data_IF_967857798769
#
_entry.id   IF_967857798769
#
_cell.length_a   1.000
_cell.length_b   1.000
_cell.length_c   1.000
_cell.angle_alpha   90.00
_cell.angle_beta   90.00
_cell.angle_gamma   90.00
#
_symmetry.space_group_name_H-M   'P 1'
#
loop_
_entity.id
_entity.type
_entity.pdbx_description
1 polymer ?
#
# COMPACT_ATOMS: atom_id res chain seq x y z
N UNK A 1 -5.67 22.89 12.79
CA UNK A 1 -5.20 22.22 11.08
C UNK A 1 -5.67 23.29 10.43
N UNK A 2 -4.51 23.93 9.71
CA UNK A 2 -4.30 25.27 8.87
C UNK A 2 -5.30 24.63 7.47
N UNK A 3 -5.63 25.93 7.17
CA UNK A 3 -6.90 26.02 5.86
C UNK A 3 -6.07 25.45 4.59
N UNK A 4 -4.79 25.34 4.37
CA UNK A 4 -4.09 24.82 3.18
C UNK A 4 -3.85 23.22 3.86
N UNK A 5 -3.33 22.62 4.44
CA UNK A 5 -3.71 21.00 5.01
C UNK A 5 -4.44 20.52 4.86
N UNK A 6 -5.92 20.71 5.37
CA UNK A 6 -7.08 20.34 4.66
C UNK A 6 -7.53 20.02 3.69
N UNK A 7 -7.71 21.36 2.43
CA UNK A 7 -7.68 21.57 1.42
C UNK A 7 -6.89 20.23 0.33
N UNK A 8 -5.62 20.20 0.65
CA UNK A 8 -4.43 19.09 0.43
C UNK A 8 -5.20 17.74 0.85
N UNK A 9 -6.06 17.69 1.77
CA UNK A 9 -6.34 16.11 2.10
C UNK A 9 -7.13 15.67 1.33
N UNK A 10 -8.16 16.78 1.15
CA UNK A 10 -9.23 16.45 0.17
C UNK A 10 -9.03 16.34 -1.32
N UNK A 11 -7.80 16.52 -1.72
CA UNK A 11 -7.17 15.97 -2.93
C UNK A 11 -7.06 14.78 -3.03
N UNK A 12 -6.70 14.31 -1.92
CA UNK A 12 -6.13 12.64 -1.91
C UNK A 12 -7.40 12.16 -1.58
N UNK A 13 -7.61 10.70 -2.65
CA UNK A 13 -8.54 9.40 -2.54
C UNK A 13 -7.87 8.54 -1.73
N UNK A 14 -8.24 7.49 -0.79
CA UNK A 14 -7.11 6.91 -0.10
C UNK A 14 -8.12 5.34 -0.76
N UNK A 15 -7.15 4.58 -1.31
CA UNK A 15 -7.66 3.05 -1.90
C UNK A 15 -6.95 2.10 -1.44
N UNK A 16 -7.69 1.37 -0.71
CA UNK A 16 -7.28 0.15 0.05
C UNK A 16 -7.66 -1.17 -0.76
N UNK A 17 -6.81 -2.01 -1.12
CA UNK A 17 -6.78 -3.09 -2.29
C UNK A 17 -7.29 -4.55 -1.53
N UNK A 18 -8.41 -4.95 -1.00
CA UNK A 18 -9.16 -5.89 -0.77
C UNK A 18 -9.58 -7.25 -1.53
N UNK A 19 -9.30 -6.85 -2.83
CA UNK A 19 -9.91 -7.75 -3.69
C UNK A 19 -8.94 -9.29 -3.98
N UNK A 20 -8.21 -9.33 -3.37
CA UNK A 20 -7.29 -10.54 -4.24
C UNK A 20 -7.60 -12.14 -3.44
N UNK A 21 -7.22 -12.71 -4.20
CA UNK A 21 -7.45 -14.48 -3.43
C UNK A 21 -6.74 -15.13 -2.55
N UNK A 22 -5.99 -14.37 -2.15
CA UNK A 22 -5.09 -14.87 -0.98
C UNK A 22 -4.38 -16.34 -1.55
N UNK A 23 -4.46 -16.49 -2.41
CA UNK A 23 -3.83 -18.05 -3.53
C UNK A 23 -2.44 -18.50 -2.50
N UNK A 24 -1.54 -17.62 -1.94
CA UNK A 24 -0.40 -17.93 -1.31
C UNK A 24 -0.78 -18.46 0.08
N UNK A 25 -1.74 -17.65 0.51
CA UNK A 25 -2.17 -18.33 1.75
C UNK A 25 -3.19 -19.54 2.18
N UNK A 26 -3.16 -19.89 0.84
CA UNK A 26 -4.27 -21.17 1.09
C UNK A 26 -4.02 -22.25 2.44
N UNK A 27 -3.03 -22.37 2.83
CA UNK A 27 -2.32 -22.64 4.54
C UNK A 27 -2.93 -21.92 5.94
N UNK A 28 -3.29 -20.69 6.04
CA UNK A 28 -3.86 -19.80 7.01
C UNK A 28 -5.61 -19.33 6.42
N UNK A 29 -6.37 -19.00 5.60
CA UNK A 29 -7.30 -18.61 5.23
C UNK A 29 -7.86 -18.95 4.39
N UNK A 30 -8.05 -20.12 4.12
CA UNK A 30 -9.38 -21.43 2.92
C UNK A 30 -10.84 -20.34 2.66
N UNK A 31 -11.49 -19.31 3.74
CA UNK A 31 -12.39 -19.33 3.99
C UNK A 31 -12.47 -17.42 4.12
N UNK A 32 -11.38 -16.78 4.18
CA UNK A 32 -11.23 -16.05 4.79
C UNK A 32 -10.14 -14.74 4.55
N UNK A 33 -10.92 -13.72 3.62
CA UNK A 33 -9.72 -12.41 3.25
C UNK A 33 -8.73 -11.94 3.96
N UNK A 34 -7.41 -12.18 3.41
CA UNK A 34 -6.19 -11.71 4.19
C UNK A 34 -6.46 -10.68 5.11
N UNK A 35 -7.13 -9.36 4.60
CA UNK A 35 -7.43 -8.78 5.43
C UNK A 35 -8.08 -8.42 6.51
N UNK A 36 -8.59 -9.45 6.98
CA UNK A 36 -9.64 -9.63 7.88
C UNK A 36 -8.77 -10.76 8.76
N UNK A 37 -7.64 -10.54 8.31
CA UNK A 37 -7.08 -11.47 9.82
C UNK A 37 -6.51 -11.02 10.61
N UNK A 38 -7.20 -11.25 11.92
CA UNK A 38 -6.80 -10.75 13.39
C UNK A 38 -5.34 -10.46 13.71
N UNK A 39 -5.18 -9.67 14.35
CA UNK A 39 -3.74 -9.23 15.13
C UNK A 39 -3.83 -9.61 16.54
N UNK A 40 -3.39 -10.10 16.91
CA UNK A 40 -3.87 -10.41 18.39
C UNK A 40 -3.28 -9.48 19.42
N UNK A 41 -1.78 -8.81 18.88
CA UNK A 41 -1.55 -7.38 20.04
C UNK A 41 -2.11 -6.24 20.00
N UNK A 42 -2.75 -6.34 18.32
CA UNK A 42 -3.32 -5.11 18.81
C UNK A 42 -5.15 -5.48 19.12
N UNK A 43 -5.24 -6.00 20.20
CA UNK A 43 -6.82 -5.97 20.81
C UNK A 43 -7.80 -6.84 19.56
N UNK A 44 -6.85 -7.78 19.06
CA UNK A 44 -7.55 -8.76 17.74
C UNK A 44 -8.58 -8.44 16.63
N UNK A 45 -8.09 -7.14 16.53
CA UNK A 45 -8.41 -6.27 15.17
C UNK A 45 -7.98 -6.60 14.16
N UNK A 46 -8.77 -6.59 12.86
CA UNK A 46 -8.39 -6.87 11.73
C UNK A 46 -7.47 -5.89 10.77
N UNK A 47 -6.80 -6.39 9.88
CA UNK A 47 -5.88 -5.91 9.22
C UNK A 47 -6.28 -4.80 8.56
N UNK A 48 -7.54 -5.07 7.80
CA UNK A 48 -8.35 -3.75 7.52
C UNK A 48 -8.65 -2.63 8.39
N UNK A 49 -9.56 -3.08 9.59
CA UNK A 49 -9.98 -2.20 10.59
C UNK A 49 -8.75 -1.33 11.47
N UNK A 50 -7.95 -1.88 11.29
CA UNK A 50 -6.63 -1.27 11.62
C UNK A 50 -6.12 -0.26 10.47
N UNK A 51 -5.76 -0.32 9.11
CA UNK A 51 -5.92 0.32 8.42
C UNK A 51 -6.93 1.70 8.04
N UNK A 52 -8.49 1.07 8.32
CA UNK A 52 -9.34 2.07 8.50
C UNK A 52 -9.81 2.77 9.46
N UNK A 53 -8.99 2.65 10.39
CA UNK A 53 -8.33 3.57 12.04
C UNK A 53 -7.50 4.80 11.62
N UNK A 54 -6.62 4.61 10.89
CA UNK A 54 -5.59 4.82 10.85
C UNK A 54 -6.07 5.83 10.05
N UNK A 55 -6.59 5.35 8.63
CA UNK A 55 -6.91 6.61 7.45
C UNK A 55 -8.07 7.84 8.17
N UNK A 56 -9.46 6.97 8.96
CA UNK A 56 -10.61 8.09 9.57
C UNK A 56 -9.65 9.07 10.56
N UNK A 57 -8.81 8.87 11.44
CA UNK A 57 -7.97 9.47 12.62
C UNK A 57 -7.03 10.41 11.80
N UNK A 58 -6.16 10.30 10.57
CA UNK A 58 -5.88 11.42 9.59
C UNK A 58 -6.65 12.25 9.02
N UNK A 59 -8.08 11.97 8.89
CA UNK A 59 -9.13 12.79 8.07
C UNK A 59 -9.06 12.69 6.82
N UNK A 60 -8.48 11.52 6.13
CA UNK A 60 -8.43 10.96 5.00
C UNK A 60 -9.72 10.50 4.30
N UNK A 61 -10.50 11.40 3.93
CA UNK A 61 -11.77 10.98 2.86
C UNK A 61 -11.42 11.78 1.47
N UNK A 62 -12.44 10.75 0.69
CA UNK A 62 -12.89 9.68 1.12
C UNK A 62 -11.91 8.60 0.84
N UNK A 63 -12.76 7.18 1.32
CA UNK A 63 -12.04 6.59 1.57
C UNK A 63 -12.51 5.30 0.78
N UNK A 64 -11.62 4.60 -0.50
CA UNK A 64 -12.26 3.13 -1.09
C UNK A 64 -11.87 1.85 -0.61
N UNK A 65 -12.66 1.14 -0.44
CA UNK A 65 -12.41 -0.25 -0.45
C UNK A 65 -12.36 -1.16 -1.35
N UNK A 66 -11.94 -1.14 -2.37
CA UNK A 66 -11.94 -2.25 -3.47
C UNK A 66 -11.85 -3.56 -2.81
N UNK A 67 -12.58 -4.38 -2.99
CA UNK A 67 -13.32 -5.48 -3.11
C UNK A 67 -13.56 -6.33 -4.40
N UNK A 68 -13.52 -7.76 -3.99
CA UNK A 68 -13.24 -8.91 -5.12
C UNK A 68 -13.90 -10.23 -4.53
N UNK A 69 -12.42 -11.51 -4.79
CA UNK A 69 -12.88 -12.55 -4.40
C UNK A 69 -13.46 -12.44 -2.72
N UNK A 70 -14.47 -13.23 -2.11
CA UNK A 70 -14.93 -13.43 -0.86
C UNK A 70 -15.29 -11.78 -0.63
N UNK A 71 -15.81 -10.56 -1.33
CA UNK A 71 -16.10 -9.14 -0.99
C UNK A 71 -17.16 -9.38 -0.31
N UNK A 72 -17.97 -9.90 0.26
CA UNK A 72 -19.26 -9.39 1.20
C UNK A 72 -18.45 -10.03 2.55
N UNK A 73 -17.58 -10.71 2.80
CA UNK A 73 -17.06 -10.81 3.68
C UNK A 73 -16.49 -9.25 4.28
N UNK A 74 -15.65 -8.44 3.36
CA UNK A 74 -14.79 -7.37 3.32
C UNK A 74 -15.95 -6.23 3.47
N UNK A 75 -17.29 -6.37 2.74
CA UNK A 75 -18.28 -5.81 3.48
C UNK A 75 -18.97 -5.21 4.72
N UNK A 76 -19.15 -6.49 5.11
CA UNK A 76 -19.62 -6.70 6.78
C UNK A 76 -18.57 -6.56 7.22
N UNK A 77 -17.23 -6.52 6.93
CA UNK A 77 -16.18 -5.76 7.99
C UNK A 77 -16.30 -4.51 8.14
N UNK A 78 -16.39 -4.23 6.96
CA UNK A 78 -16.85 -2.52 6.78
C UNK A 78 -17.80 -1.98 7.35
N UNK A 79 -18.63 -2.58 7.42
CA UNK A 79 -20.61 -1.81 7.85
C UNK A 79 -20.36 -1.98 9.26
N UNK A 80 -19.77 -3.40 10.05
CA UNK A 80 -19.28 -3.61 11.38
C UNK A 80 -18.31 -2.24 12.01
N UNK A 81 -17.44 -2.05 10.99
CA UNK A 81 -16.35 -0.89 11.57
C UNK A 81 -17.04 0.02 11.78
N UNK A 82 -17.87 0.94 10.51
CA UNK A 82 -18.76 1.92 10.89
C UNK A 82 -19.71 2.30 11.76
N UNK A 83 -20.64 1.27 11.91
CA UNK A 83 -21.82 1.46 13.17
C UNK A 83 -20.50 1.18 14.67
N UNK A 84 -19.61 0.17 14.79
CA UNK A 84 -18.84 0.63 15.65
C UNK A 84 -18.12 2.10 16.23
N UNK A 85 -18.07 2.62 15.41
CA UNK A 85 -17.24 3.91 15.58
C UNK A 85 -18.45 5.00 15.14
N UNK A 86 -19.68 4.34 15.17
CA UNK A 86 -20.51 5.63 14.81
C UNK A 86 -20.36 6.84 13.95
N UNK A 87 -19.70 6.02 12.62
CA UNK A 87 -19.26 6.69 11.58
C UNK A 87 -20.45 6.99 10.21
N UNK A 88 -20.70 7.69 9.92
CA UNK A 88 -21.90 7.69 8.80
C UNK A 88 -21.39 6.65 7.78
N UNK A 89 -22.68 6.24 6.74
CA UNK A 89 -22.57 5.23 5.82
C UNK A 89 -21.83 5.60 4.90
N UNK A 90 -22.01 6.58 4.21
CA UNK A 90 -21.04 7.34 2.91
C UNK A 90 -19.84 7.97 3.28
N UNK A 91 -19.23 7.52 4.35
CA UNK A 91 -17.86 8.12 4.82
C UNK A 91 -16.81 6.95 4.49
N UNK A 92 -17.09 5.53 3.51
CA UNK A 92 -16.78 4.73 3.09
C UNK A 92 -17.06 4.13 1.92
N UNK A 93 -16.16 4.16 0.88
CA UNK A 93 -17.16 3.81 0.02
C UNK A 93 -16.70 2.28 -0.66
N UNK A 94 -17.53 1.48 -1.06
CA UNK A 94 -17.22 0.02 -1.44
C UNK A 94 -17.33 -0.19 -2.88
N UNK A 95 -16.15 -0.66 -3.61
CA UNK A 95 -16.01 -0.66 -4.84
C UNK A 95 -15.66 -2.42 -5.30
N UNK A 96 -16.71 -2.95 -5.95
CA UNK A 96 -16.74 -4.07 -6.20
C UNK A 96 -15.54 -4.13 -7.82
N UNK A 97 -14.80 -4.70 -7.71
CA UNK A 97 -13.87 -5.24 -8.76
C UNK A 97 -14.50 -6.29 -9.98
N UNK A 98 -15.36 -6.53 -9.45
CA UNK A 98 -16.30 -7.63 -10.51
C UNK A 98 -15.22 -9.06 -10.71
N UNK A 99 -14.98 -9.24 -11.84
CA UNK A 99 -13.96 -10.10 -12.13
C UNK A 99 -12.54 -9.50 -12.37
N UNK A 100 -12.29 -8.79 -12.16
CA UNK A 100 -10.79 -8.04 -12.73
C UNK A 100 -10.07 -8.52 -11.77
N UNK A 101 -10.23 -8.39 -10.23
CA UNK A 101 -9.58 -9.25 -9.39
C UNK A 101 -8.50 -10.76 -9.79
N UNK A 102 -9.10 -11.27 -11.01
CA UNK A 102 -8.65 -12.47 -11.27
C UNK A 102 -7.47 -12.26 -11.93
N UNK A 103 -7.46 -11.04 -13.00
CA UNK A 103 -6.41 -10.27 -13.60
C UNK A 103 -4.84 -9.98 -12.53
N UNK A 104 -5.67 -9.59 -11.09
CA UNK A 104 -4.41 -9.23 -10.56
C UNK A 104 -5.04 -7.83 -9.44
N UNK A 105 -4.02 -7.44 -8.17
CA UNK A 105 -4.35 -6.14 -7.87
C UNK A 105 -4.70 -4.67 -8.37
N UNK A 106 -3.64 -4.61 -9.68
CA UNK A 106 -3.35 -3.46 -10.32
C UNK A 106 -4.91 -3.02 -11.60
N UNK A 107 -5.63 -4.64 -11.84
CA UNK A 107 -7.16 -4.69 -12.09
C UNK A 107 -8.01 -4.08 -11.39
N UNK A 108 -7.87 -4.67 -10.02
CA UNK A 108 -8.43 -4.30 -9.07
C UNK A 108 -8.78 -2.87 -8.76
N UNK A 109 -7.01 -2.46 -8.76
CA UNK A 109 -7.08 -0.69 -8.81
C UNK A 109 -7.60 0.27 -9.89
N UNK A 110 -7.72 -0.85 -11.50
CA UNK A 110 -7.67 0.17 -12.35
C UNK A 110 -9.71 -0.31 -12.75
N UNK A 111 -10.21 -0.50 -11.72
CA UNK A 111 -11.29 -0.71 -12.08
C UNK A 111 -12.76 0.42 -11.33
N UNK A 112 -11.62 0.83 -10.72
CA UNK A 112 -12.03 2.45 -9.92
C UNK A 112 -12.21 3.74 -11.14
N UNK A 113 -11.68 3.11 -12.37
CA UNK A 113 -11.92 3.86 -13.35
C UNK A 113 -13.42 4.16 -14.58
N UNK A 114 -14.24 3.10 -13.86
CA UNK A 114 -15.50 3.04 -14.33
C UNK A 114 -16.21 3.61 -13.16
N UNK A 115 -16.24 3.58 -12.46
CA UNK A 115 -17.16 4.63 -11.23
C UNK A 115 -16.39 5.78 -11.43
N UNK A 116 -17.48 6.94 -11.42
CA UNK A 116 -17.42 8.38 -11.44
C UNK A 116 -17.18 8.97 -10.68
N UNK A 117 -18.38 8.56 -9.26
CA UNK A 117 -17.84 8.60 -8.28
C UNK A 117 -16.52 8.65 -7.38
N UNK A 118 -16.18 8.05 -7.54
CA UNK A 118 -14.56 8.14 -7.15
C UNK A 118 -13.03 8.30 -8.01
N UNK A 119 -13.59 8.02 -9.44
CA UNK A 119 -12.37 8.62 -9.96
C UNK A 119 -12.99 10.15 -10.81
N UNK A 120 -12.21 10.64 -10.22
CA UNK A 120 -12.78 12.45 -10.21
C UNK A 120 -11.72 13.30 -10.61
N UNK A 121 -11.59 13.98 -11.85
CA UNK A 121 -10.53 14.68 -11.91
C UNK A 121 -9.75 15.63 -10.96
N UNK A 122 -8.42 16.30 -11.03
CA UNK A 122 -7.71 16.80 -9.89
C UNK A 122 -7.52 15.87 -8.50
N UNK A 123 -7.55 14.62 -8.46
CA UNK A 123 -6.96 13.70 -7.52
C UNK A 123 -6.36 12.75 -7.83
N UNK A 124 -5.41 12.91 -6.34
CA UNK A 124 -3.92 11.90 -6.51
C UNK A 124 -4.75 10.56 -5.47
N UNK A 125 -4.08 9.25 -5.85
CA UNK A 125 -5.24 8.15 -5.60
C UNK A 125 -3.68 7.64 -4.83
N UNK A 126 -4.09 7.52 -3.27
CA UNK A 126 -3.01 6.86 -2.47
C UNK A 126 -3.74 5.15 -2.23
N UNK A 127 -2.89 4.45 -2.80
CA UNK A 127 -2.92 3.09 -3.08
C UNK A 127 -2.51 2.34 -2.06
N UNK A 128 -3.29 1.63 -0.80
CA UNK A 128 -2.51 0.55 -0.05
C UNK A 128 -2.73 -0.68 0.02
N UNK A 129 -2.25 -1.73 -0.38
CA UNK A 129 -2.43 -3.08 0.14
C UNK A 129 -3.33 -3.23 1.17
N UNK A 130 -4.45 -4.25 1.10
CA UNK A 130 -5.01 -4.49 2.13
C UNK A 130 -4.54 -5.82 3.06
N UNK A 131 -3.56 -6.17 2.73
CA UNK A 131 -2.71 -7.18 3.40
C UNK A 131 -1.75 -6.83 4.18
N UNK A 132 -1.26 -5.36 4.31
CA UNK A 132 -0.25 -4.41 5.44
C UNK A 132 -0.82 -4.16 6.61
N UNK A 133 -0.20 -4.32 7.34
CA UNK A 133 -0.39 -3.35 8.63
C UNK A 133 0.43 -2.40 8.57
N UNK A 134 0.17 -0.80 8.70
CA UNK A 134 1.43 0.31 8.94
C UNK A 134 1.21 0.87 10.53
N UNK A 135 2.45 1.25 10.75
CA UNK A 135 2.47 2.04 11.90
C UNK A 135 1.59 3.61 11.39
N UNK A 136 1.18 4.11 12.64
CA UNK A 136 0.47 5.21 12.31
C UNK A 136 1.20 6.43 12.07
N UNK A 137 2.44 6.80 12.68
CA UNK A 137 3.31 7.59 12.03
C UNK A 137 3.68 7.40 10.73
N UNK A 138 3.87 6.61 10.18
CA UNK A 138 4.30 6.05 8.49
C UNK A 138 3.39 6.70 7.35
N UNK A 139 2.26 6.84 7.78
CA UNK A 139 0.64 7.06 7.19
C UNK A 139 1.09 8.86 7.30
N UNK A 140 1.36 9.14 8.57
CA UNK A 140 1.61 10.33 8.68
C UNK A 140 2.56 11.23 8.30
N UNK A 141 3.71 10.70 8.43
CA UNK A 141 4.77 11.28 7.61
C UNK A 141 4.70 11.51 6.37
N UNK A 142 4.00 10.21 5.84
CA UNK A 142 3.69 10.18 4.41
C UNK A 142 2.80 11.72 4.04
N UNK A 143 1.83 11.60 4.63
CA UNK A 143 0.74 13.05 4.21
C UNK A 143 1.66 14.16 4.11
N UNK A 144 2.54 14.10 5.49
CA UNK A 144 3.82 15.43 6.17
C UNK A 144 4.55 15.95 4.16
N UNK A 145 4.97 14.86 4.09
CA UNK A 145 5.87 14.43 2.75
C UNK A 145 5.37 14.86 1.53
N UNK A 146 3.79 14.51 1.64
CA UNK A 146 3.30 14.70 0.11
C UNK A 146 3.16 16.53 0.31
N UNK A 147 2.44 16.84 0.96
CA UNK A 147 2.15 18.42 1.45
C UNK A 147 3.65 19.21 1.05
N UNK A 148 5.04 18.93 1.57
CA UNK A 148 6.00 19.44 1.61
C UNK A 148 6.39 19.36 -0.13
N UNK A 149 6.13 18.42 -0.85
CA UNK A 149 6.37 18.47 -2.39
C UNK A 149 5.12 18.28 -3.24
N UNK A 150 4.15 19.47 -2.68
CA UNK A 150 2.90 19.25 -3.19
C UNK A 150 2.88 19.33 -5.01
N UNK A 151 3.89 20.38 -5.06
CA UNK A 151 4.05 21.19 -6.58
C UNK A 151 4.72 20.04 -7.66
N UNK A 152 5.91 19.14 -6.93
CA UNK A 152 5.80 17.64 -7.78
C UNK A 152 4.83 16.74 -7.95
N UNK A 153 3.92 16.79 -6.90
CA UNK A 153 3.00 15.13 -6.21
C UNK A 153 1.86 15.52 -7.36
N UNK A 154 1.23 16.76 -7.97
CA UNK A 154 0.05 16.91 -8.47
C UNK A 154 0.31 16.49 -10.46
N UNK A 155 1.49 16.66 -10.73
CA UNK A 155 1.43 16.08 -11.70
C UNK A 155 2.54 14.70 -12.04
N UNK A 156 2.99 14.22 -10.96
CA UNK A 156 4.12 12.78 -10.70
C UNK A 156 3.24 11.63 -10.15
N UNK A 157 3.58 10.74 -10.09
CA UNK A 157 3.22 9.60 -9.13
C UNK A 157 4.50 9.81 -8.63
N UNK A 158 4.17 8.99 -7.59
CA UNK A 158 5.75 8.99 -6.22
C UNK A 158 5.42 7.44 -5.87
N UNK A 159 6.99 7.53 -5.59
CA UNK A 159 6.80 5.98 -4.78
C UNK A 159 7.43 5.66 -3.38
N UNK A 160 7.46 5.43 -2.08
CA UNK A 160 7.78 6.12 -1.11
C UNK A 160 9.14 4.24 -0.73
N UNK A 161 10.39 5.34 -0.15
CA UNK A 161 11.36 4.17 0.00
C UNK A 161 11.51 4.60 1.42
N UNK A 162 12.74 2.88 1.90
CA UNK A 162 13.58 3.71 2.88
C UNK A 162 15.09 3.37 2.98
N UNK A 163 15.86 3.97 3.36
CA UNK A 163 16.98 3.24 3.07
C UNK A 163 16.99 2.13 4.42
N UNK A 164 17.33 1.24 4.57
CA UNK A 164 17.86 0.09 5.62
C UNK A 164 18.88 -0.98 4.60
N UNK A 165 19.71 -1.16 6.04
CA UNK A 165 21.04 -2.27 5.84
C UNK A 165 20.37 -3.47 6.05
N UNK A 166 20.66 -4.24 5.19
CA UNK A 166 20.24 -5.97 4.93
C UNK A 166 20.62 -6.72 5.69
N UNK A 167 21.53 -6.49 6.52
CA UNK A 167 21.95 -7.24 7.83
C UNK A 167 21.05 -7.11 9.20
N UNK A 168 20.62 -6.10 9.16
CA UNK A 168 19.62 -5.66 10.25
C UNK A 168 18.03 -6.14 9.77
N UNK A 169 17.75 -6.44 8.23
CA UNK A 169 16.52 -7.12 7.83
C UNK A 169 16.76 -8.52 8.15
N UNK A 170 17.90 -9.13 7.22
CA UNK A 170 18.39 -10.44 7.78
C UNK A 170 18.31 -10.86 8.85
N UNK A 171 19.16 -10.04 9.93
CA UNK A 171 18.59 -10.57 11.51
C UNK A 171 17.37 -10.50 11.76
N UNK A 172 16.49 -9.36 11.56
CA UNK A 172 15.20 -9.48 11.73
C UNK A 172 14.53 -10.59 11.10
N UNK A 173 14.40 -10.85 10.18
CA UNK A 173 13.85 -12.04 9.52
C UNK A 173 13.97 -13.52 9.83
N UNK A 174 15.74 -13.62 9.96
CA UNK A 174 16.37 -14.64 10.28
C UNK A 174 15.58 -15.29 12.14
N UNK A 175 15.66 -14.17 12.84
CA UNK A 175 14.94 -14.69 14.29
C UNK A 175 13.89 -15.36 14.09
N UNK A 176 12.66 -14.87 13.12
CA UNK A 176 11.49 -15.16 13.18
C UNK A 176 11.07 -16.35 12.15
N UNK A 177 12.42 -16.59 10.78
CA UNK A 177 11.83 -17.05 9.48
C UNK A 177 13.22 -17.97 9.25
N UNK A 178 13.82 -18.68 9.83
CA UNK A 178 15.09 -19.13 10.06
C UNK A 178 15.12 -20.22 8.47
N UNK A 179 13.72 -20.57 8.32
CA UNK A 179 13.52 -21.56 6.69
C UNK A 179 13.02 -20.62 5.61
N UNK A 180 12.14 -19.33 5.96
CA UNK A 180 11.44 -18.99 5.04
C UNK A 180 12.57 -17.83 4.17
N UNK A 181 12.29 -17.71 3.02
CA UNK A 181 13.21 -16.38 1.83
C UNK A 181 12.10 -15.80 1.43
N UNK A 182 12.31 -14.47 2.41
CA UNK A 182 11.14 -13.56 2.10
C UNK A 182 12.30 -12.30 0.90
N UNK A 183 11.10 -11.72 -0.12
CA UNK A 183 11.50 -11.36 -1.03
C UNK A 183 10.95 -10.17 -0.74
N UNK A 184 12.13 -8.90 -1.38
CA UNK A 184 12.23 -7.40 -1.19
C UNK A 184 12.19 -6.86 -2.38
N UNK A 185 11.16 -5.57 -2.23
CA UNK A 185 11.38 -4.87 -3.40
C UNK A 185 11.73 -3.69 -2.79
N UNK A 186 13.24 -3.12 -4.21
CA UNK A 186 13.69 -2.16 -3.41
C UNK A 186 13.80 -1.18 -4.88
N UNK A 187 14.32 0.64 -4.51
CA UNK A 187 14.36 1.22 -5.95
C UNK A 187 15.98 1.33 -6.09
N UNK A 188 15.57 1.35 -7.50
CA UNK A 188 16.92 1.68 -8.43
C UNK A 188 16.55 3.44 -8.97
N UNK A 189 18.00 4.00 -8.51
CA UNK A 189 17.73 5.34 -8.46
C UNK A 189 18.53 6.29 -8.94
N UNK A 190 18.02 7.66 -9.45
CA UNK A 190 19.19 8.19 -10.15
C UNK A 190 18.69 9.69 -9.07
N UNK A 191 19.90 10.65 -8.80
CA UNK A 191 19.41 11.94 -8.20
C UNK A 191 19.61 13.23 -9.24
N UNK A 192 18.82 14.09 -9.51
CA UNK A 192 19.04 15.49 -10.50
C UNK A 192 18.39 16.19 -9.91
N UNK A 193 19.14 17.55 -9.57
CA UNK A 193 18.93 19.07 -9.25
C UNK A 193 17.90 18.51 -7.85
N UNK A 194 18.29 17.70 -6.93
CA UNK A 194 17.64 17.58 -5.71
C UNK A 194 16.90 16.74 -5.87
N UNK A 195 16.02 15.99 -6.60
CA UNK A 195 15.12 14.89 -7.05
C UNK A 195 15.41 14.20 -6.98
N UNK A 196 14.46 13.08 -6.73
CA UNK A 196 15.26 11.38 -6.54
C UNK A 196 13.94 11.08 -7.72
N UNK A 197 14.58 10.31 -8.65
CA UNK A 197 14.27 9.66 -9.84
C UNK A 197 14.47 8.60 -9.92
N UNK A 198 12.72 7.59 -10.01
CA UNK A 198 13.21 6.01 -10.14
C UNK A 198 13.87 5.59 -11.47
N UNK A 199 14.28 4.53 -11.70
CA UNK A 199 15.06 4.07 -12.68
C UNK A 199 14.19 2.52 -12.79
N UNK A 200 14.00 2.24 -11.72
CA UNK A 200 13.92 1.01 -11.59
C UNK A 200 13.03 0.13 -10.18
N UNK A 201 12.11 -0.58 -10.48
CA UNK A 201 11.44 -1.51 -9.25
C UNK A 201 12.48 -2.91 -9.15
N UNK A 202 13.25 -3.05 -8.77
CA UNK A 202 13.58 -4.31 -8.41
C UNK A 202 13.39 -5.55 -7.55
N UNK A 203 13.50 -6.82 -7.57
CA UNK A 203 12.81 -7.59 -6.21
C UNK A 203 13.88 -9.14 -6.25
N UNK A 204 14.54 -8.85 -5.15
CA UNK A 204 15.33 -10.14 -4.99
C UNK A 204 15.11 -11.19 -3.39
N UNK A 205 15.56 -11.97 -3.68
CA UNK A 205 15.51 -12.86 -2.52
C UNK A 205 16.45 -11.82 -0.94
N UNK A 206 15.82 -11.72 0.07
CA UNK A 206 16.85 -11.23 1.01
C UNK A 206 17.69 -12.39 0.98
N UNK A 207 18.02 -13.41 0.90
CA UNK A 207 19.23 -14.16 1.35
C UNK A 207 20.31 -13.85 -0.09
N UNK A 208 19.91 -13.63 -1.23
CA UNK A 208 20.77 -13.02 -2.10
C UNK A 208 21.28 -11.61 -2.16
N UNK A 209 20.75 -10.77 -1.33
CA UNK A 209 21.53 -9.56 -0.92
C UNK A 209 22.69 -10.12 -0.03
N UNK A 210 23.60 -8.60 -0.24
CA UNK A 210 25.10 -8.59 0.35
C UNK A 210 24.80 -8.42 1.97
N UNK A 211 25.42 -8.47 2.85
CA UNK A 211 24.97 -8.06 4.26
C UNK A 211 25.35 -6.82 4.95
N UNK A 212 26.13 -6.62 3.99
CA UNK A 212 27.07 -4.53 4.35
C UNK A 212 26.27 -3.81 3.15
N UNK A 213 24.98 -4.24 2.50
CA UNK A 213 24.44 -3.22 1.63
C UNK A 213 23.14 -2.48 1.88
N UNK A 214 23.00 -0.95 1.59
CA UNK A 214 21.90 -0.04 2.25
C UNK A 214 21.15 -0.40 0.66
N UNK A 215 19.95 -0.91 0.98
CA UNK A 215 18.98 -0.96 -0.15
C UNK A 215 18.23 0.39 0.21
N UNK A 216 17.04 0.57 -1.25
CA UNK A 216 16.75 1.44 -0.63
C UNK A 216 15.08 0.60 -0.67
N UNK A 217 14.38 0.23 0.61
CA UNK A 217 13.07 -0.89 0.29
C UNK A 217 12.14 -0.03 0.33
N UNK A 218 11.19 -0.59 -0.68
CA UNK A 218 9.98 -0.27 -1.52
C UNK A 218 9.19 0.06 0.08
N UNK A 219 8.84 1.28 0.56
CA UNK A 219 6.87 1.45 0.73
C UNK A 219 6.09 0.71 0.36
N UNK A 220 5.43 -0.22 0.32
CA UNK A 220 3.99 -0.63 -0.42
C UNK A 220 2.58 0.26 -0.48
N UNK A 221 2.90 1.49 -0.48
CA UNK A 221 2.05 2.61 -0.78
C UNK A 221 2.66 3.33 -1.68
N UNK A 222 1.39 3.79 -2.94
CA UNK A 222 2.06 4.28 -4.19
C UNK A 222 1.39 5.33 -4.66
N UNK A 223 1.56 6.75 -5.17
CA UNK A 223 0.55 7.49 -5.06
C UNK A 223 0.51 7.96 -6.78
N UNK A 224 -0.66 7.46 -7.45
CA UNK A 224 -0.90 8.19 -8.70
C UNK A 224 -1.95 9.14 -8.76
N UNK A 225 -1.78 9.88 -9.69
CA UNK A 225 -2.55 11.09 -10.37
C UNK A 225 -3.25 10.51 -11.74
N UNK A 226 -4.49 11.20 -12.00
CA UNK A 226 -5.29 10.46 -13.52
C UNK A 226 -4.46 10.27 -14.43
N UNK A 227 -3.57 11.24 -14.83
CA UNK A 227 -2.82 11.16 -16.01
C UNK A 227 -1.94 9.45 -15.92
N UNK A 228 -1.54 9.03 -14.84
CA UNK A 228 -0.94 8.53 -14.76
C UNK A 228 -1.80 6.65 -15.27
N UNK A 229 -2.81 6.72 -13.93
CA UNK A 229 -3.97 5.96 -14.17
C UNK A 229 -4.39 5.82 -15.07
N UNK A 230 -4.55 6.68 -16.28
CA UNK A 230 -5.31 6.50 -17.55
C UNK A 230 -4.11 5.90 -18.71
N UNK A 231 -2.77 6.29 -18.39
CA UNK A 231 -2.17 5.76 -19.23
C UNK A 231 -1.55 4.60 -18.56
N UNK A 232 -1.41 3.66 -17.46
CA UNK A 232 -1.69 2.48 -17.25
C UNK A 232 -2.93 1.75 -17.78
N UNK A 233 -4.12 2.00 -17.65
CA UNK A 233 -5.31 1.92 -17.96
C UNK A 233 -4.92 1.41 -20.05
N UNK A 234 -4.18 1.80 -20.77
CA UNK A 234 -4.02 2.20 -21.86
C UNK A 234 -2.83 1.34 -22.25
N UNK A 235 -1.89 1.03 -21.25
CA UNK A 235 -1.07 -0.25 -21.05
C UNK A 235 -1.67 -1.63 -21.24
N UNK A 236 -2.27 -1.24 -20.19
CA UNK A 236 -3.37 -2.90 -19.64
C UNK A 236 -4.11 -3.52 -21.19
N UNK A 237 -3.95 -2.29 -22.02
CA UNK A 237 -5.19 -2.96 -23.07
C UNK A 237 -4.13 -3.93 -23.85
N UNK A 238 -2.60 -3.93 -23.85
CA UNK A 238 -1.95 -3.83 -25.58
C UNK A 238 -0.66 -5.07 -24.24
N UNK A 239 -0.27 -4.56 -23.22
CA UNK A 239 0.47 -5.80 -22.71
C UNK A 239 0.13 -6.36 -21.54
N UNK A 240 0.19 -7.42 -20.94
CA UNK A 240 -0.08 -8.40 -20.03
C UNK A 240 0.73 -7.97 -19.20
N UNK A 241 0.24 -7.44 -17.59
CA UNK A 241 1.10 -7.67 -16.57
C UNK A 241 0.45 -8.35 -15.23
N UNK A 242 0.67 -8.59 -14.13
CA UNK A 242 0.03 -8.69 -13.11
C UNK A 242 0.54 -7.68 -11.70
N UNK A 243 1.30 -7.16 -11.72
CA UNK A 243 2.04 -6.69 -10.43
C UNK A 243 2.07 -4.99 -10.83
N UNK A 244 1.94 -3.83 -9.79
CA UNK A 244 2.18 -2.82 -9.68
C UNK A 244 3.50 -2.70 -9.71
N UNK A 245 4.75 -3.24 -9.48
CA UNK A 245 6.49 -3.48 -9.74
C UNK A 245 6.40 -3.49 -11.51
N UNK A 246 5.81 -4.11 -11.75
CA UNK A 246 5.66 -4.57 -13.76
C UNK A 246 5.54 -3.31 -14.71
N UNK A 247 3.85 -2.68 -14.13
CA UNK A 247 3.56 -1.91 -14.57
C UNK A 247 4.46 -0.60 -14.32
N UNK A 248 5.05 -0.67 -13.48
CA UNK A 248 6.09 0.86 -12.94
C UNK A 248 7.29 0.98 -14.01
N UNK A 249 7.49 -0.44 -14.39
CA UNK A 249 8.74 -0.93 -15.11
C UNK A 249 8.26 -0.58 -16.55
N UNK A 250 7.25 -0.85 -16.70
CA UNK A 250 6.78 -0.59 -18.23
C UNK A 250 7.04 0.40 -18.60
N UNK A 251 6.47 1.50 -17.88
CA UNK A 251 6.36 2.49 -17.66
C UNK A 251 7.63 3.89 -18.01
N UNK A 252 8.45 3.34 -16.61
CA UNK A 252 9.48 3.61 -17.08
C UNK A 252 10.40 3.54 -18.64
N UNK A 253 10.36 2.19 -18.81
CA UNK A 253 10.99 1.77 -20.15
C UNK A 253 9.92 2.77 -21.62
N UNK A 254 8.94 3.62 -21.04
CA UNK A 254 8.02 4.05 -21.89
C UNK A 254 8.23 5.87 -21.74
N UNK A 255 9.07 6.27 -21.28
CA UNK A 255 9.55 7.32 -20.88
C UNK A 255 9.13 8.27 -19.93
N UNK A 256 8.20 7.76 -19.19
CA UNK A 256 6.93 8.05 -18.09
C UNK A 256 8.19 7.99 -16.33
N UNK A 257 8.08 9.16 -15.50
CA UNK A 257 9.02 9.38 -14.59
C UNK A 257 7.98 9.14 -13.58
N UNK A 258 9.07 7.70 -12.47
CA UNK A 258 8.44 8.22 -11.12
C UNK A 258 9.32 8.71 -10.66
N UNK A 259 8.95 9.91 -9.53
CA UNK A 259 9.77 10.31 -8.05
C UNK A 259 10.13 9.17 -6.68
N UNK A 260 10.54 9.38 -6.33
CA UNK A 260 11.37 8.71 -4.90
C UNK A 260 11.29 9.74 -3.64
N UNK A 261 10.58 9.51 -2.71
CA UNK A 261 10.93 10.13 -1.47
C UNK A 261 11.01 9.01 -0.25
N UNK A 262 12.00 10.19 0.22
CA UNK A 262 12.41 9.07 1.31
C UNK A 262 11.39 9.09 2.68
N UNK A 263 11.26 8.20 3.29
CA UNK A 263 10.71 8.09 4.63
C UNK A 263 11.52 7.87 5.48
N UNK A 264 10.98 8.26 6.89
CA UNK A 264 11.85 7.58 8.13
C UNK A 264 12.25 5.81 8.32
N UNK A 265 12.94 5.25 8.75
CA UNK A 265 13.42 4.25 8.45
C UNK A 265 12.91 3.89 10.12
N UNK A 266 12.71 4.53 10.88
CA UNK A 266 12.02 4.12 12.37
C UNK A 266 10.44 3.34 12.13
N UNK A 267 9.94 4.26 11.05
CA UNK A 267 8.44 3.94 10.71
C UNK A 267 8.44 2.57 10.23
N UNK A 268 7.18 1.69 10.69
CA UNK A 268 7.41 0.43 9.88
C UNK A 268 6.30 0.08 9.54
N UNK A 269 6.21 -1.07 8.11
CA UNK A 269 4.89 -2.00 7.61
C UNK A 269 5.35 -3.21 7.92
N UNK A 270 4.21 -4.24 8.22
CA UNK A 270 4.57 -5.43 8.07
C UNK A 270 3.52 -6.17 7.11
N UNK A 271 3.89 -6.52 5.85
CA UNK A 271 3.43 -7.45 4.83
C UNK A 271 2.78 -8.71 5.11
N UNK A 272 1.84 -8.72 5.54
CA UNK A 272 1.47 -10.90 5.97
C UNK A 272 1.15 -11.42 5.13
N UNK A 273 2.35 -11.96 4.82
CA UNK A 273 2.72 -13.03 4.05
C UNK A 273 2.09 -14.85 4.83
N UNK A 274 2.37 -14.75 5.76
CA UNK A 274 2.60 -15.69 6.62
C UNK A 274 1.79 -15.38 8.12
N UNK A 275 1.96 -16.79 8.92
CA UNK A 275 1.19 -16.93 10.42
C UNK A 275 2.23 -16.23 11.13
N UNK A 276 3.60 -16.25 11.24
CA UNK A 276 4.78 -16.21 11.60
C UNK A 276 5.12 -14.58 11.92
N UNK A 277 4.48 -13.63 10.54
CA UNK A 277 4.77 -12.11 10.56
C UNK A 277 3.94 -11.42 11.44
N UNK A 278 2.35 -12.63 11.92
CA UNK A 278 1.86 -11.76 13.05
C UNK A 278 2.59 -12.25 14.19
N UNK A 279 3.87 -13.06 14.64
CA UNK A 279 4.21 -13.21 15.64
C UNK A 279 5.41 -11.94 15.61
N UNK A 280 5.52 -11.56 14.94
CA UNK A 280 7.11 -10.29 14.78
C UNK A 280 6.05 -9.07 15.36
N UNK A 281 5.16 -8.81 14.69
CA UNK A 281 3.98 -7.74 14.91
C UNK A 281 3.69 -7.70 16.69
N UNK A 282 3.46 -9.22 17.21
CA UNK A 282 3.06 -9.40 18.89
C UNK A 282 4.09 -9.16 19.64
N UNK A 283 5.13 -9.66 19.04
CA UNK A 283 7.03 -9.54 20.34
C UNK A 283 6.93 -7.64 19.87
N UNK A 284 6.48 -6.97 19.27
CA UNK A 284 7.18 -5.96 19.21
C UNK A 284 6.50 -4.77 19.98
N UNK A 285 5.31 -5.00 20.18
CA UNK A 285 4.43 -4.15 20.93
C UNK A 285 4.26 -4.83 22.23
N UNK A 286 4.64 -5.67 22.88
CA UNK A 286 4.64 -6.25 23.78
C UNK A 286 5.97 -5.69 24.87
N UNK A 287 6.93 -5.53 24.04
CA UNK A 287 7.94 -4.55 24.49
C UNK A 287 7.98 -3.22 24.76
N UNK A 288 7.23 -2.70 24.22
CA UNK A 288 7.03 -0.89 24.13
C UNK A 288 5.69 -1.03 24.99
N UNK A 289 5.40 -1.86 26.08
CA UNK A 289 4.13 -1.31 27.19
C UNK A 289 5.12 -0.85 28.63
#
# INVERSE_FOLDING_TARGET
>A
MSQPENNFKEKITSVVLCAGEGTRAKIISQNLPKSLLKVSSLNNQTILSLVLSILKKLNLDPIIVVTGHLGEYIEDSVYSFLTKNQYGEDSIIIHSSGDDYKLGPLFSFLSITKNEQIFKEDKLFMVLPGDTVFDFNLIQEILNLLLENYSLVIDNSIIFYRKIRTDILKKKYKKYYPKYEKSISYLRMEEKDSITIVKEISQEKLSSLSNQEVINQIIPIFIFNNSYIKAIKELASSVKFRTIREVVNLMLERKKQFFAISVSPENNFYDIDAPLDLKILNEKKKGGQ
#
